data_IF_846163367048
#
_entry.id   IF_846163367048
#
_cell.length_a   1.000
_cell.length_b   1.000
_cell.length_c   1.000
_cell.angle_alpha   90.00
_cell.angle_beta   90.00
_cell.angle_gamma   90.00
#
_symmetry.space_group_name_H-M   'P 1'
#
loop_
_entity.id
_entity.type
_entity.pdbx_description
1 polymer ?
#
# COMPACT_ATOMS: atom_id res chain seq x y z
N UNK A 1 0.40 12.48 9.18
CA UNK A 1 0.17 11.68 8.05
C UNK A 1 0.95 11.25 7.27
N UNK A 2 1.27 9.75 7.37
CA UNK A 2 2.50 9.05 6.23
C UNK A 2 0.98 8.40 5.05
N UNK A 3 2.17 8.76 3.93
CA UNK A 3 1.41 8.40 2.65
C UNK A 3 2.57 6.66 2.05
N UNK A 4 2.46 5.57 2.19
CA UNK A 4 3.36 4.42 1.68
C UNK A 4 2.76 4.02 0.73
N UNK A 5 3.30 3.50 -0.20
CA UNK A 5 3.17 1.97 -1.15
C UNK A 5 3.73 0.59 0.13
N UNK A 6 2.68 -0.29 -0.16
CA UNK A 6 3.04 -1.75 0.61
C UNK A 6 3.18 -2.67 -0.63
N UNK A 7 3.65 -3.38 -0.99
CA UNK A 7 3.17 -4.87 -1.60
C UNK A 7 2.69 -6.16 -0.17
N UNK A 8 1.71 -6.34 -0.37
CA UNK A 8 1.12 -6.98 -0.41
C UNK A 8 1.72 -9.22 -1.08
N UNK A 9 2.88 -8.54 -0.72
CA UNK A 9 3.55 -10.09 -1.07
C UNK A 9 3.66 -11.29 0.18
N UNK A 10 2.99 -12.58 -0.05
CA UNK A 10 3.54 -13.66 0.45
C UNK A 10 4.42 -14.47 0.04
N UNK A 11 5.10 -15.73 -0.06
CA UNK A 11 5.75 -16.53 -0.80
C UNK A 11 5.65 -16.56 -2.26
N UNK A 12 5.89 -17.36 -3.18
CA UNK A 12 5.71 -17.52 -4.55
C UNK A 12 5.10 -18.14 -5.44
N UNK A 13 4.17 -18.53 -4.09
CA UNK A 13 3.04 -19.88 -4.39
C UNK A 13 1.64 -18.68 -4.82
N UNK A 14 0.91 -18.63 -5.95
CA UNK A 14 0.03 -17.45 -6.46
C UNK A 14 -1.44 -17.90 -5.62
N UNK A 15 -1.47 -18.98 -5.42
CA UNK A 15 -2.91 -19.14 -4.37
C UNK A 15 -2.80 -18.78 -2.60
N UNK A 16 -1.15 -18.75 -2.35
CA UNK A 16 -1.84 -18.08 -0.87
C UNK A 16 -1.55 -16.36 -1.47
N UNK A 17 -0.95 -16.01 -2.33
CA UNK A 17 -0.60 -14.53 -2.76
C UNK A 17 -2.48 -14.17 -3.14
N UNK A 18 -3.39 -14.83 -3.54
CA UNK A 18 -4.43 -14.74 -4.49
C UNK A 18 -5.49 -14.54 -2.85
N UNK A 19 -5.21 -15.68 -2.22
CA UNK A 19 -5.79 -15.60 -0.68
C UNK A 19 -5.27 -14.32 0.33
N UNK A 20 -4.40 -14.12 0.58
CA UNK A 20 -3.83 -12.77 1.18
C UNK A 20 -4.42 -11.28 0.75
N UNK A 21 -4.48 -11.40 -0.69
CA UNK A 21 -5.06 -10.14 -1.38
C UNK A 21 -6.93 -9.68 -0.96
N UNK A 22 -7.23 -11.43 -1.15
CA UNK A 22 -9.11 -11.36 -1.13
C UNK A 22 -8.79 -11.05 0.60
N UNK A 23 -8.17 -11.85 1.42
CA UNK A 23 -8.49 -11.26 3.18
C UNK A 23 -8.26 -9.30 3.16
N UNK A 24 -7.16 -9.43 2.70
CA UNK A 24 -6.62 -7.84 2.67
C UNK A 24 -7.64 -6.62 1.95
N UNK A 25 -8.38 -7.30 1.14
CA UNK A 25 -8.88 -5.96 0.11
C UNK A 25 -10.51 -6.27 0.14
N UNK A 26 -10.56 -7.60 0.04
CA UNK A 26 -11.95 -8.19 -0.50
C UNK A 26 -12.80 -8.21 0.76
N UNK A 27 -12.30 -8.39 2.25
CA UNK A 27 -13.03 -8.75 3.18
C UNK A 27 -14.11 -7.76 3.69
N UNK A 28 -14.97 -8.06 4.35
CA UNK A 28 -15.75 -6.73 4.89
C UNK A 28 -14.78 -6.10 5.82
N UNK A 29 -14.31 -6.65 6.30
CA UNK A 29 -12.78 -5.43 7.15
C UNK A 29 -11.73 -5.37 6.27
N UNK A 30 -11.10 -4.76 6.04
CA UNK A 30 -10.37 -4.25 5.36
C UNK A 30 -8.87 -4.29 6.38
N UNK A 31 -7.20 -4.88 5.27
CA UNK A 31 -6.20 -4.62 6.02
C UNK A 31 -5.21 -4.24 5.37
N UNK A 32 -4.26 -3.90 5.59
CA UNK A 32 -2.96 -3.64 5.37
C UNK A 32 -1.71 -4.80 5.97
N UNK A 33 -1.13 -5.91 5.52
CA UNK A 33 -0.42 -6.74 6.29
C UNK A 33 0.60 -6.83 6.11
N UNK A 34 1.54 -7.77 6.90
CA UNK A 34 3.01 -7.86 6.65
C UNK A 34 3.03 -9.44 7.25
N UNK A 35 4.26 -10.81 6.62
CA UNK A 35 4.29 -11.63 6.44
C UNK A 35 5.11 -12.13 8.12
N UNK A 36 5.85 -13.14 7.99
CA UNK A 36 6.30 -13.48 9.56
C UNK A 36 5.67 -14.32 10.40
N UNK A 37 4.40 -15.03 9.97
CA UNK A 37 3.82 -15.59 10.93
C UNK A 37 4.32 -16.90 11.28
N UNK A 38 5.25 -17.53 10.79
CA UNK A 38 6.42 -18.46 11.89
C UNK A 38 6.92 -18.40 12.86
N UNK A 39 6.73 -16.80 13.60
CA UNK A 39 6.95 -16.67 14.79
C UNK A 39 6.15 -16.92 15.18
N UNK A 40 4.93 -17.20 15.40
CA UNK A 40 3.98 -17.78 16.57
C UNK A 40 3.83 -18.94 16.96
N UNK A 41 3.72 -19.25 17.80
CA UNK A 41 3.84 -20.59 18.88
C UNK A 41 5.19 -20.60 19.42
N UNK A 42 6.05 -19.87 19.49
CA UNK A 42 7.58 -19.70 20.35
C UNK A 42 7.13 -19.14 21.74
N UNK A 43 6.47 -18.16 21.68
CA UNK A 43 5.74 -17.11 22.89
C UNK A 43 4.76 -16.40 22.55
N UNK A 44 3.91 -16.18 24.08
CA UNK A 44 3.11 -15.58 23.88
C UNK A 44 3.15 -13.82 22.87
N UNK A 45 2.65 -13.31 22.39
CA UNK A 45 2.51 -12.35 21.50
C UNK A 45 1.42 -11.47 21.96
N UNK A 46 1.71 -10.08 22.71
CA UNK A 46 0.22 -9.44 23.23
C UNK A 46 -0.30 -8.23 22.38
N UNK A 47 0.87 -7.67 21.99
CA UNK A 47 0.70 -6.66 21.04
C UNK A 47 1.94 -6.46 19.92
N UNK A 48 1.70 -5.48 18.90
CA UNK A 48 2.72 -4.98 18.12
C UNK A 48 3.95 -5.10 18.61
N UNK A 49 4.04 -4.32 19.46
CA UNK A 49 5.68 -4.34 20.01
C UNK A 49 6.23 -5.80 20.45
N UNK A 50 5.49 -6.51 21.05
CA UNK A 50 5.88 -8.06 21.09
C UNK A 50 6.39 -8.80 19.92
N UNK A 51 5.26 -8.70 18.85
CA UNK A 51 5.98 -8.86 17.48
C UNK A 51 6.92 -8.39 16.75
N UNK A 52 6.79 -7.18 16.90
CA UNK A 52 8.16 -6.34 16.40
C UNK A 52 9.44 -7.15 17.09
N UNK A 53 9.48 -7.22 18.29
CA UNK A 53 10.65 -7.44 18.87
C UNK A 53 11.24 -8.94 18.29
N UNK A 54 10.37 -9.75 18.14
CA UNK A 54 10.49 -11.17 17.99
C UNK A 54 10.95 -11.57 16.62
N UNK A 55 10.13 -10.63 15.45
CA UNK A 55 10.80 -10.68 13.98
C UNK A 55 12.40 -10.39 14.05
N UNK A 56 12.16 -8.95 14.97
CA UNK A 56 13.74 -8.40 14.66
C UNK A 56 14.65 -8.76 15.46
N UNK A 57 14.58 -9.88 16.36
CA UNK A 57 15.36 -11.28 16.85
C UNK A 57 15.77 -12.02 16.21
N UNK A 58 14.84 -12.71 15.55
CA UNK A 58 14.91 -13.84 14.49
C UNK A 58 15.67 -14.09 13.02
N UNK A 59 14.71 -12.65 12.70
CA UNK A 59 15.98 -12.41 10.98
C UNK A 59 17.25 -12.03 11.15
N UNK A 60 18.14 -12.31 11.15
CA UNK A 60 19.47 -11.94 11.23
C UNK A 60 19.86 -11.62 10.12
N UNK A 61 19.57 -11.73 9.06
CA UNK A 61 19.97 -11.72 7.83
C UNK A 61 19.71 -11.02 6.64
N UNK A 62 18.86 -10.35 6.84
CA UNK A 62 18.03 -9.22 6.02
C UNK A 62 17.47 -7.99 6.97
N UNK A 63 18.03 -7.89 7.65
CA UNK A 63 18.04 -6.32 8.85
C UNK A 63 17.25 -5.32 8.41
N UNK A 64 17.78 -4.97 6.96
CA UNK A 64 17.39 -3.74 6.82
C UNK A 64 16.13 -3.69 6.00
N UNK A 65 16.01 -4.44 5.39
CA UNK A 65 14.62 -4.59 4.72
C UNK A 65 12.89 -4.88 5.37
N UNK A 66 13.51 -5.96 6.18
CA UNK A 66 12.64 -6.26 7.75
C UNK A 66 12.39 -5.42 8.38
N UNK A 67 13.34 -4.72 8.97
CA UNK A 67 13.41 -3.27 9.72
C UNK A 67 12.41 -2.36 8.85
N UNK A 68 12.64 -2.07 7.85
CA UNK A 68 12.04 -0.61 7.26
C UNK A 68 10.31 -1.43 7.34
N UNK A 69 10.19 -2.37 7.42
CA UNK A 69 8.75 -3.14 7.18
C UNK A 69 7.60 -3.04 8.30
N UNK A 70 8.60 -3.28 9.30
CA UNK A 70 8.68 -3.40 10.69
C UNK A 70 7.97 -1.90 11.07
N UNK A 71 9.61 -1.65 11.39
CA UNK A 71 9.14 0.10 11.46
C UNK A 71 7.89 0.99 10.70
N UNK A 72 7.87 0.88 9.40
CA UNK A 72 6.56 1.05 8.77
C UNK A 72 5.21 0.96 10.44
N UNK A 73 4.87 -0.01 9.79
CA UNK A 73 4.03 -0.71 10.66
C UNK A 73 3.91 -0.32 12.13
N UNK A 74 5.44 0.06 13.04
CA UNK A 74 5.12 0.49 14.69
C UNK A 74 4.86 2.10 14.69
N UNK A 75 5.26 2.51 13.42
CA UNK A 75 4.68 4.06 13.35
C UNK A 75 3.72 4.50 12.84
N UNK A 76 2.98 3.34 12.42
CA UNK A 76 1.38 3.70 11.93
C UNK A 76 0.41 4.25 12.72
N UNK A 77 -0.81 5.18 12.47
CA UNK A 77 -1.40 6.00 12.99
C UNK A 77 -2.78 6.11 12.20
N UNK A 78 -3.68 5.87 13.19
CA UNK A 78 -5.05 6.74 12.33
C UNK A 78 -4.52 7.72 11.45
N UNK A 79 -5.26 7.50 10.02
CA UNK A 79 -4.73 8.60 9.07
C UNK A 79 -4.44 8.53 7.66
N UNK A 80 -2.67 7.49 8.45
CA UNK A 80 -1.71 7.20 7.11
C UNK A 80 -2.61 6.55 6.66
N UNK A 81 -2.04 7.07 5.28
CA UNK A 81 -2.79 6.20 3.77
C UNK A 81 -1.55 5.46 3.38
N UNK A 82 -2.09 4.01 2.93
CA UNK A 82 -1.81 2.98 1.95
C UNK A 82 -1.72 3.01 0.42
N UNK A 83 -0.91 2.70 -0.28
CA UNK A 83 -1.28 2.26 -1.82
C UNK A 83 -1.02 0.92 -1.66
N UNK A 84 -1.73 0.41 -2.14
CA UNK A 84 -1.47 -1.00 -2.39
C UNK A 84 -1.76 -1.60 -3.76
N UNK A 85 -1.53 -2.85 -4.56
CA UNK A 85 -2.20 -3.43 -5.71
C UNK A 85 -2.85 -4.83 -5.68
N UNK A 86 -3.80 -4.88 -6.31
CA UNK A 86 -4.07 -6.37 -6.11
C UNK A 86 -3.51 -7.27 -7.20
N UNK A 87 -4.05 -8.38 -7.50
CA UNK A 87 -3.53 -8.97 -8.60
C UNK A 87 -3.61 -9.04 -10.05
N UNK A 88 -4.70 -8.45 -10.21
CA UNK A 88 -5.27 -7.94 -11.91
C UNK A 88 -4.23 -6.60 -11.94
N UNK A 89 -3.46 -6.07 -11.23
CA UNK A 89 -2.73 -4.68 -11.21
C UNK A 89 -3.30 -3.62 -11.17
N UNK A 90 -4.67 -3.55 -10.09
CA UNK A 90 -5.59 -2.49 -9.75
C UNK A 90 -5.13 -1.79 -8.81
N UNK A 91 -4.98 -1.11 -8.35
CA UNK A 91 -4.60 0.03 -7.30
C UNK A 91 -5.18 0.22 -6.17
N UNK A 92 -5.09 0.39 -5.45
CA UNK A 92 -5.86 0.40 -4.13
C UNK A 92 -5.52 1.63 -3.24
N UNK A 93 -6.05 2.01 -2.75
CA UNK A 93 -5.80 3.10 -1.29
C UNK A 93 -6.78 3.20 -0.32
N UNK A 94 -5.97 2.78 0.77
CA UNK A 94 -6.62 2.21 2.01
C UNK A 94 -6.03 3.38 3.41
N UNK A 95 -6.89 3.83 4.10
CA UNK A 95 -6.63 4.65 5.23
C UNK A 95 -6.43 3.98 6.48
N UNK A 96 -5.70 4.07 7.37
CA UNK A 96 -5.18 3.64 8.43
C UNK A 96 -6.40 3.70 9.17
N UNK A 97 -7.28 3.02 10.11
CA UNK A 97 -8.31 3.00 11.44
C UNK A 97 -7.56 3.24 12.58
N UNK A 98 -6.24 2.51 12.45
CA UNK A 98 -5.32 2.26 13.83
C UNK A 98 -4.34 2.22 13.77
N UNK A 99 -3.35 1.77 14.93
CA UNK A 99 -2.33 1.26 14.88
C UNK A 99 -2.42 -0.42 14.54
N UNK A 100 -1.20 -0.82 14.04
CA UNK A 100 -0.71 -2.44 13.69
C UNK A 100 -1.16 -3.18 14.78
N UNK A 101 -1.62 -4.25 14.65
CA UNK A 101 -2.35 -5.90 15.89
C UNK A 101 -1.81 -6.68 15.07
N UNK A 102 -0.90 -7.51 16.28
CA UNK A 102 -0.70 -8.86 15.86
C UNK A 102 -1.93 -9.95 15.18
N UNK A 103 -1.93 -10.31 14.66
CA UNK A 103 -2.60 -11.45 13.40
C UNK A 103 -1.84 -12.88 12.97
N UNK A 104 -2.29 -14.03 12.97
CA UNK A 104 -1.77 -14.98 12.64
C UNK A 104 -2.39 -16.06 11.76
N UNK A 105 -1.55 -15.80 10.71
CA UNK A 105 -2.44 -16.63 9.49
C UNK A 105 -1.21 -17.50 8.73
N UNK A 106 -1.00 -18.88 9.64
CA UNK A 106 0.06 -19.42 8.90
C UNK A 106 -0.17 -19.41 7.35
N UNK A 107 -1.38 -19.85 6.42
CA UNK A 107 -1.44 -20.15 5.71
C UNK A 107 -1.16 -18.88 4.52
N UNK A 108 -2.02 -17.97 5.08
CA UNK A 108 -1.49 -16.62 4.31
C UNK A 108 -0.22 -16.00 4.69
N UNK A 109 0.88 -16.42 5.52
CA UNK A 109 1.53 -16.05 6.12
C UNK A 109 1.28 -14.26 6.27
N UNK A 110 0.55 -13.82 7.22
CA UNK A 110 0.28 -13.15 8.01
C UNK A 110 0.79 -12.88 9.32
N UNK A 111 1.08 -12.13 9.54
CA UNK A 111 1.73 -12.16 11.05
C UNK A 111 1.63 -10.60 11.83
N UNK A 112 1.31 -9.62 11.13
CA UNK A 112 0.67 -8.69 11.72
C UNK A 112 -0.39 -7.37 10.45
N UNK A 113 -0.89 -6.98 11.12
CA UNK A 113 -2.07 -5.98 10.40
C UNK A 113 -1.74 -4.89 10.93
N UNK A 114 -2.52 -3.72 9.77
CA UNK A 114 -3.46 -2.55 10.11
C UNK A 114 -4.94 -2.91 9.13
N UNK A 115 -5.35 -2.37 10.74
CA UNK A 115 -7.37 -2.37 10.07
C UNK A 115 -6.89 -1.13 8.98
N UNK A 116 -7.89 -1.51 7.76
CA UNK A 116 -7.84 0.22 6.82
C UNK A 116 -9.34 0.04 6.64
N UNK A 117 -9.52 1.62 6.32
CA UNK A 117 -10.82 1.49 5.17
C UNK A 117 -10.29 1.88 3.80
N UNK A 118 -10.34 1.00 2.72
CA UNK A 118 -9.54 1.04 1.47
C UNK A 118 -10.74 0.85 -0.03
N UNK A 119 -9.96 1.60 -0.67
CA UNK A 119 -11.04 1.89 -2.09
C UNK A 119 -10.53 1.13 -3.42
N UNK A 120 -10.84 0.42 -4.19
CA UNK A 120 -10.38 0.37 -5.33
C UNK A 120 -10.48 1.97 -6.23
N UNK A 121 -9.11 1.67 -6.92
CA UNK A 121 -8.80 3.03 -7.64
C UNK A 121 -9.04 3.02 -8.85
N UNK A 122 -8.28 1.41 -9.36
CA UNK A 122 -7.62 1.24 -10.88
C UNK A 122 -6.62 1.17 -11.32
N UNK A 123 -6.68 1.47 -12.53
CA UNK A 123 -5.73 1.69 -13.30
C UNK A 123 -4.47 2.71 -13.11
N UNK A 124 -5.50 3.93 -13.28
CA UNK A 124 -5.09 5.45 -13.62
C UNK A 124 -4.69 6.08 -12.18
N UNK A 125 -3.38 5.72 -12.10
CA UNK A 125 -2.71 6.57 -11.06
C UNK A 125 -1.05 6.82 -11.79
N UNK A 126 -0.91 8.06 -10.63
CA UNK A 126 0.30 8.85 -10.94
C UNK A 126 1.54 8.22 -11.54
N UNK A 127 2.59 8.29 -12.37
CA UNK A 127 3.90 7.67 -12.40
C UNK A 127 4.54 7.31 -11.33
N UNK A 128 4.82 8.42 -10.50
CA UNK A 128 5.32 8.07 -8.76
C UNK A 128 4.90 6.85 -8.41
N UNK A 129 3.56 6.78 -8.10
CA UNK A 129 2.76 5.97 -7.68
C UNK A 129 3.73 4.30 -8.55
N UNK A 130 2.72 4.15 -9.73
CA UNK A 130 2.64 3.12 -10.54
C UNK A 130 4.01 2.70 -10.15
N UNK A 131 5.02 4.06 -10.71
CA UNK A 131 6.76 3.14 -10.51
C UNK A 131 7.12 2.63 -9.51
N UNK A 132 6.09 3.49 -8.11
CA UNK A 132 7.13 2.66 -6.98
C UNK A 132 6.85 1.26 -6.61
N UNK A 133 6.06 0.57 -7.35
CA UNK A 133 5.40 -0.87 -7.94
C UNK A 133 6.41 -1.69 -8.46
N UNK A 134 6.69 -1.05 -9.26
CA UNK A 134 7.08 -1.59 -10.98
C UNK A 134 8.60 -1.50 -10.81
N UNK A 135 9.57 -1.47 -9.55
CA UNK A 135 10.83 -1.21 -9.32
C UNK A 135 11.26 -2.91 -9.19
N UNK A 136 12.25 -3.06 -9.89
CA UNK A 136 12.90 -4.45 -9.81
C UNK A 136 13.48 -5.08 -8.49
N UNK A 137 13.77 -4.37 -7.47
CA UNK A 137 14.25 -4.72 -6.28
C UNK A 137 13.40 -3.99 -5.18
N UNK A 138 11.78 -3.08 -5.43
CA UNK A 138 10.84 -2.86 -4.73
C UNK A 138 10.86 -3.53 -3.51
N UNK A 139 11.25 -3.00 -2.62
CA UNK A 139 11.22 -3.35 -0.83
C UNK A 139 9.50 -3.75 -0.39
N UNK A 140 9.25 -4.21 0.70
CA UNK A 140 7.78 -4.75 1.10
C UNK A 140 7.15 -3.43 1.10
N UNK A 141 8.21 -2.07 1.30
CA UNK A 141 7.29 -1.09 1.79
C UNK A 141 7.99 -0.09 1.00
N UNK A 142 7.18 1.29 0.32
CA UNK A 142 8.31 2.57 0.32
C UNK A 142 7.28 3.88 0.82
N UNK A 143 8.37 4.84 1.19
CA UNK A 143 7.41 5.97 1.71
C UNK A 143 6.97 6.97 0.75
N UNK A 144 5.78 7.41 0.26
CA UNK A 144 5.69 8.75 -0.65
C UNK A 144 5.77 10.04 -0.51
N UNK A 145 5.82 10.09 1.15
CA UNK A 145 6.07 11.29 1.52
C UNK A 145 6.74 12.54 1.20
N UNK A 146 7.79 12.21 0.69
CA UNK A 146 8.98 13.18 -0.07
C UNK A 146 8.25 14.31 -1.50
N UNK A 147 6.99 13.56 -1.59
CA UNK A 147 6.30 14.63 -2.95
C UNK A 147 5.38 15.16 -2.56
N UNK A 148 5.40 16.24 -2.20
CA UNK A 148 4.17 16.79 -1.79
C UNK A 148 2.83 16.42 -2.80
N UNK A 149 2.94 16.62 -3.72
CA UNK A 149 2.13 16.70 -4.57
C UNK A 149 1.34 15.28 -4.54
N UNK A 150 2.19 13.66 -4.37
CA UNK A 150 1.64 12.64 -4.32
C UNK A 150 1.01 12.61 -2.83
N UNK A 151 1.50 13.22 -2.18
CA UNK A 151 0.25 13.16 -0.39
C UNK A 151 -0.82 13.89 -0.72
N UNK A 152 -0.76 15.18 -1.59
CA UNK A 152 -2.23 15.87 -1.95
C UNK A 152 -2.95 14.80 -2.67
N UNK A 153 -2.56 14.62 -3.41
CA UNK A 153 -3.34 13.80 -4.57
C UNK A 153 -3.66 12.07 -3.87
N UNK A 154 -3.15 11.85 -3.02
CA UNK A 154 -3.36 10.64 -2.17
C UNK A 154 -4.87 10.80 -1.31
N UNK A 155 -4.61 11.85 -0.90
CA UNK A 155 -5.80 13.15 0.19
C UNK A 155 -6.86 12.63 -0.98
N UNK A 156 -7.12 13.56 -2.06
CA UNK A 156 -8.14 13.25 -3.25
C UNK A 156 -8.28 12.52 -3.22
N UNK A 157 -8.01 11.75 -3.52
CA UNK A 157 -7.94 10.22 -4.25
C UNK A 157 -9.05 9.35 -3.16
N UNK A 158 -8.42 9.83 -1.82
CA UNK A 158 -9.19 8.85 -0.81
C UNK A 158 -10.43 9.60 -0.72
N UNK A 159 -10.50 10.95 -0.71
CA UNK A 159 -11.78 11.60 -0.14
C UNK A 159 -12.62 11.20 -1.23
N UNK A 160 -12.70 11.31 -2.70
CA UNK A 160 -13.24 11.00 -3.79
C UNK A 160 -13.91 9.55 -3.61
N UNK A 161 -12.74 8.64 -3.68
CA UNK A 161 -13.42 7.17 -3.71
C UNK A 161 -14.33 6.81 -2.45
N UNK A 162 -13.98 7.60 -1.09
CA UNK A 162 -14.75 7.80 0.35
C UNK A 162 -16.25 7.91 -0.14
N UNK A 163 -16.69 8.92 -0.95
CA UNK A 163 -17.76 9.77 -1.40
C UNK A 163 -17.92 11.06 -0.10
N UNK A 164 -16.35 11.50 0.47
CA UNK A 164 -16.73 12.19 1.90
C UNK A 164 -15.34 12.77 2.00
N UNK A 165 -14.93 14.31 2.50
CA UNK A 165 -14.03 14.51 2.50
C UNK A 165 -13.78 14.64 4.15
N UNK A 166 -12.72 13.45 4.08
CA UNK A 166 -11.88 13.09 5.39
C UNK A 166 -10.70 14.12 5.57
N UNK A 167 -10.25 14.37 4.36
CA UNK A 167 -8.79 14.87 4.26
C UNK A 167 -9.12 16.35 3.73
N UNK A 168 -8.00 17.26 4.04
CA UNK A 168 -8.04 18.75 4.14
C UNK A 168 -7.28 18.65 2.80
N UNK A 169 -7.52 18.64 1.37
CA UNK A 169 -7.02 19.05 0.27
C UNK A 169 -6.37 20.15 0.19
N UNK A 170 -4.64 20.79 0.33
CA UNK A 170 -4.08 22.01 -0.75
C UNK A 170 -4.23 22.27 -1.91
N UNK A 171 -4.80 22.99 -2.37
CA UNK A 171 -4.98 23.90 -4.58
C UNK A 171 -3.36 23.64 -3.92
N UNK A 172 -2.60 22.89 -4.91
CA UNK A 172 -1.48 22.88 -5.91
C UNK A 172 -1.21 24.08 -6.23
N UNK A 173 -0.77 25.04 -6.41
CA UNK A 173 -0.18 26.24 -7.25
C UNK A 173 0.02 25.19 -8.62
N UNK A 174 -0.80 25.74 -9.65
CA UNK A 174 -0.38 25.12 -11.10
C UNK A 174 -1.46 23.63 -11.54
N UNK A 175 -2.10 23.25 -10.70
CA UNK A 175 -3.19 22.26 -10.78
C UNK A 175 -2.29 20.50 -10.63
N UNK A 176 -3.01 19.58 -10.68
CA UNK A 176 -2.39 18.63 -10.44
C UNK A 176 -1.92 18.01 -12.00
N UNK A 177 -2.14 18.48 -13.15
CA UNK A 177 -1.58 18.24 -14.50
C UNK A 177 -0.36 19.04 -14.59
N UNK A 178 0.26 20.30 -13.96
CA UNK A 178 1.26 20.74 -14.25
C UNK A 178 2.41 19.52 -12.92
N UNK A 179 1.86 18.41 -12.33
CA UNK A 179 3.01 18.23 -12.14
C UNK A 179 3.33 16.22 -12.53
N UNK A 180 2.23 16.48 -13.43
CA UNK A 180 2.16 14.83 -14.36
C UNK A 180 3.26 15.10 -15.31
N UNK A 181 3.95 14.08 -15.33
CA UNK A 181 5.09 13.82 -16.97
C UNK A 181 4.47 14.06 -18.19
N UNK A 182 5.04 14.87 -18.81
CA UNK A 182 4.87 14.52 -20.11
C UNK A 182 3.94 13.61 -20.86
N UNK A 183 4.17 11.97 -20.36
CA UNK A 183 3.84 10.80 -20.66
C UNK A 183 2.62 10.80 -20.07
N UNK A 184 2.02 10.60 -18.47
CA UNK A 184 0.77 10.86 -18.09
C UNK A 184 0.14 11.84 -18.51
N UNK A 185 0.59 13.35 -19.29
CA UNK A 185 -0.51 14.05 -19.74
C UNK A 185 -1.13 13.35 -20.92
N UNK A 186 0.08 13.00 -21.94
CA UNK A 186 0.06 12.26 -23.46
C UNK A 186 -1.28 11.13 -22.71
N UNK A 187 -1.12 10.05 -21.94
CA UNK A 187 -1.82 9.09 -21.35
C UNK A 187 -3.25 9.66 -21.16
N UNK A 188 -3.68 10.78 -20.18
CA UNK A 188 -4.41 11.37 -20.11
C UNK A 188 -5.36 11.71 -21.55
N UNK A 189 -4.86 12.58 -21.97
CA UNK A 189 -5.49 13.34 -23.41
C UNK A 189 -5.47 12.10 -24.12
N UNK A 190 -5.46 11.27 -24.29
CA UNK A 190 -5.64 9.62 -25.12
C UNK A 190 -6.85 9.34 -24.83
N UNK A 191 -6.88 8.89 -23.39
CA UNK A 191 -8.19 8.40 -22.69
C UNK A 191 -9.43 9.67 -22.76
N UNK A 192 -9.21 11.04 -22.31
CA UNK A 192 -10.28 11.29 -22.80
C UNK A 192 -10.72 11.86 -24.56
N UNK A 193 -10.24 11.93 -25.23
CA UNK A 193 -10.49 12.33 -26.50
C UNK A 193 -10.75 10.81 -27.36
N UNK A 194 -10.90 9.61 -26.77
CA UNK A 194 -11.97 8.62 -27.43
C UNK A 194 -10.72 7.61 -28.72
N UNK A 195 -10.03 8.23 -29.08
CA UNK A 195 -8.91 7.49 -29.77
C UNK A 195 -8.29 5.90 -29.51
N UNK A 196 -8.42 5.22 -30.53
CA UNK A 196 -7.97 3.85 -30.58
C UNK A 196 -6.72 3.74 -30.23
N UNK A 197 -6.39 2.78 -29.78
CA UNK A 197 -5.04 1.93 -29.44
C UNK A 197 -3.92 2.00 -30.56
N UNK A 198 -3.60 2.55 -30.94
CA UNK A 198 -2.62 2.26 -31.95
C UNK A 198 -1.25 1.17 -31.74
N UNK A 199 -1.85 0.02 -32.32
CA UNK A 199 -1.16 -1.60 -32.43
C UNK A 199 -0.14 -0.88 -32.31
N UNK A 200 1.31 -0.99 -31.87
CA UNK A 200 2.76 -1.14 -31.97
C UNK A 200 2.91 -2.06 -33.31
N UNK A 201 3.71 -1.41 -34.28
CA UNK A 201 4.19 -2.53 -35.54
C UNK A 201 5.32 -3.49 -34.87
#
# INVERSE_FOLDING_TARGET
>A
MHVTRINLKTDKDMKKREGLINFCLKGEIKYVAIGWSHIYGTREIKDYRDYYDIVKGSEKRNGKRINSALNTFLDTKADDLFWTRDLDGMYWICRAKGEAIPKCDKELDIGAVVPVEGYLVGLEVPGQISGSFNRVNGGIKQSLDKEKEIVEYSKYMFNSRAGRNVYEVKKMEGGLLNNLSSFDLEELARKNSGLPIAEKP
#
